data_IF_832909960946
#
_entry.id   IF_832909960946
#
_cell.length_a   1.000
_cell.length_b   1.000
_cell.length_c   1.000
_cell.angle_alpha   90.00
_cell.angle_beta   90.00
_cell.angle_gamma   90.00
#
_symmetry.space_group_name_H-M   'P 1'
#
loop_
_entity.id
_entity.type
_entity.pdbx_description
1 polymer ?
#
# COMPACT_ATOMS: atom_id res chain seq x y z
N UNK A 1 2.79 -6.13 -4.14
CA UNK A 1 2.44 -6.37 -2.86
C UNK A 1 3.26 -5.79 -1.47
N UNK A 2 2.93 -5.25 -0.50
CA UNK A 2 3.90 -4.95 0.25
C UNK A 2 4.40 -5.79 1.04
N UNK A 3 5.02 -6.72 0.79
CA UNK A 3 5.78 -8.06 1.75
C UNK A 3 7.05 -7.68 1.71
N UNK A 4 7.47 -8.32 2.71
CA UNK A 4 8.87 -7.68 3.05
C UNK A 4 9.91 -8.17 1.54
N UNK A 5 9.93 -9.23 0.94
CA UNK A 5 10.77 -9.86 0.30
C UNK A 5 10.58 -8.93 -1.11
N UNK A 6 9.60 -8.20 -1.79
CA UNK A 6 9.27 -7.65 -2.71
C UNK A 6 9.96 -6.13 -3.22
N UNK A 7 10.29 -5.69 -1.30
CA UNK A 7 10.51 -4.13 -1.19
C UNK A 7 11.64 -4.01 -1.29
N UNK A 8 12.94 -4.84 -0.25
CA UNK A 8 14.01 -5.23 -0.33
C UNK A 8 14.51 -4.93 -2.44
N UNK A 9 13.61 -5.84 -3.04
CA UNK A 9 13.81 -4.97 -4.61
C UNK A 9 13.79 -3.76 -5.18
N UNK A 10 13.55 -3.38 -4.43
CA UNK A 10 12.85 -1.73 -5.01
C UNK A 10 14.28 -0.78 -5.10
N UNK A 11 15.60 -0.95 -4.81
CA UNK A 11 16.62 -0.79 -5.20
C UNK A 11 16.86 -0.77 -6.45
N UNK A 12 17.26 -2.43 -6.81
CA UNK A 12 17.22 -3.27 -7.54
C UNK A 12 16.53 -2.95 -9.15
N UNK A 13 15.47 -2.35 -8.83
CA UNK A 13 14.54 -2.33 -9.94
C UNK A 13 14.66 -0.67 -10.13
N UNK A 14 15.14 0.00 -9.44
CA UNK A 14 15.44 1.72 -9.89
C UNK A 14 16.37 1.44 -10.64
N UNK A 15 17.91 0.55 -10.30
CA UNK A 15 18.74 0.31 -11.11
C UNK A 15 18.65 -0.17 -12.64
N UNK A 16 17.89 -1.05 -12.91
CA UNK A 16 17.12 -1.39 -13.83
C UNK A 16 16.31 -0.80 -14.95
N UNK A 17 16.13 0.32 -14.17
CA UNK A 17 15.45 1.79 -15.07
C UNK A 17 13.66 2.00 -14.95
N UNK A 18 13.43 0.96 -13.75
CA UNK A 18 12.12 1.16 -13.19
C UNK A 18 11.36 2.19 -12.76
N UNK A 19 11.21 3.27 -13.27
CA UNK A 19 11.29 4.24 -12.45
C UNK A 19 9.27 4.89 -11.94
N UNK A 20 8.31 3.59 -12.11
CA UNK A 20 7.20 3.99 -10.97
C UNK A 20 6.88 2.93 -10.73
N UNK A 21 6.56 2.06 -9.29
CA UNK A 21 6.04 1.06 -8.68
C UNK A 21 4.74 1.46 -8.26
N UNK A 22 3.51 0.64 -8.16
CA UNK A 22 2.02 0.63 -7.47
C UNK A 22 2.39 -0.38 -6.58
N UNK A 23 1.68 -0.25 -5.31
CA UNK A 23 2.17 -0.99 -4.01
C UNK A 23 0.80 -1.26 -3.40
N UNK A 24 0.29 -2.90 -3.94
CA UNK A 24 -1.44 -2.99 -3.19
C UNK A 24 -1.30 -2.75 -1.76
N UNK A 25 -1.53 -2.06 -1.09
CA UNK A 25 -1.80 -1.89 0.18
C UNK A 25 -3.36 -2.37 0.60
N UNK A 26 -4.51 -2.44 -0.54
CA UNK A 26 -6.03 -2.49 0.09
C UNK A 26 -5.85 -1.98 1.75
N UNK A 27 -5.87 -2.19 2.54
CA UNK A 27 -6.28 -1.96 3.82
C UNK A 27 -5.45 -1.89 5.06
N UNK A 28 -5.76 -1.16 5.86
CA UNK A 28 -4.19 -0.83 6.94
C UNK A 28 -4.77 -1.50 8.40
N UNK A 29 -6.32 -2.42 7.85
CA UNK A 29 -6.51 -3.09 9.17
C UNK A 29 -6.44 -4.87 8.71
N UNK A 30 -5.67 -5.59 9.61
CA UNK A 30 -5.25 -6.58 9.64
C UNK A 30 -6.73 -7.85 9.05
N UNK A 31 -8.33 -7.54 10.13
CA UNK A 31 -8.92 -8.26 9.39
C UNK A 31 -9.50 -8.08 8.33
N UNK A 32 -9.63 -7.07 7.73
CA UNK A 32 -9.87 -6.46 6.36
C UNK A 32 -9.06 -7.33 5.06
N UNK A 33 -7.63 -7.44 5.67
CA UNK A 33 -6.56 -7.89 4.81
C UNK A 33 -6.67 -9.47 5.09
N UNK A 34 -6.90 -10.08 5.97
CA UNK A 34 -7.45 -11.58 6.38
C UNK A 34 -8.59 -12.14 5.37
N UNK A 35 -9.68 -10.92 5.27
CA UNK A 35 -11.15 -11.44 4.75
C UNK A 35 -10.62 -11.11 2.82
N UNK A 36 -9.50 -10.48 2.78
CA UNK A 36 -9.59 -10.44 1.34
C UNK A 36 -8.48 -11.73 0.94
N UNK A 37 -7.43 -12.43 1.84
CA UNK A 37 -6.95 -13.22 1.61
C UNK A 37 -5.12 -12.75 1.39
N UNK A 38 -4.98 -11.67 1.78
CA UNK A 38 -3.82 -10.78 2.41
C UNK A 38 -3.05 -11.44 3.66
N UNK A 39 -1.97 -11.71 3.33
CA UNK A 39 -0.88 -12.29 4.34
C UNK A 39 -0.01 -11.20 4.54
N UNK A 40 0.18 -10.14 4.19
CA UNK A 40 0.83 -8.82 5.04
C UNK A 40 -0.32 -8.06 5.55
N UNK A 41 0.43 -6.86 6.71
CA UNK A 41 -0.44 -6.41 7.75
C UNK A 41 -0.13 -4.50 7.55
N UNK A 42 -0.30 -4.35 8.42
CA UNK A 42 -0.32 -2.78 8.59
C UNK A 42 1.67 -2.17 8.08
N UNK A 43 2.43 -3.04 9.40
CA UNK A 43 3.86 -2.95 9.47
C UNK A 43 4.81 -3.25 7.78
N UNK A 44 4.28 -4.05 7.17
CA UNK A 44 4.67 -4.25 5.82
C UNK A 44 4.51 -3.02 4.72
N UNK A 45 3.10 -2.54 5.13
CA UNK A 45 2.69 -1.39 4.15
C UNK A 45 3.52 -0.53 4.18
N UNK A 46 3.86 0.20 5.86
CA UNK A 46 4.49 1.34 5.97
C UNK A 46 6.08 0.73 5.87
N UNK A 47 6.80 -0.04 5.74
CA UNK A 47 7.96 -0.34 5.74
C UNK A 47 7.98 -0.20 4.12
N UNK A 48 7.51 -0.69 3.10
CA UNK A 48 7.32 -0.79 1.27
C UNK A 48 7.04 0.93 1.20
N UNK A 49 6.84 1.74 1.83
CA UNK A 49 6.49 3.06 1.68
C UNK A 49 7.66 4.04 1.75
N UNK A 50 8.58 3.40 2.89
CA UNK A 50 9.43 4.02 3.50
C UNK A 50 10.22 3.06 2.47
N UNK A 51 10.85 2.45 2.05
CA UNK A 51 11.60 1.57 1.21
C UNK A 51 11.51 2.17 -0.16
N UNK A 52 10.69 2.88 -0.31
CA UNK A 52 9.88 2.75 -1.93
C UNK A 52 10.70 4.64 -1.65
N UNK A 53 10.57 5.11 -0.78
CA UNK A 53 11.05 6.51 -0.37
C UNK A 53 12.72 6.45 -0.89
N UNK A 54 13.21 5.51 0.21
CA UNK A 54 14.71 5.39 0.17
C UNK A 54 15.22 5.25 -1.15
N UNK A 55 14.58 4.40 -1.85
CA UNK A 55 15.25 3.63 -3.12
C UNK A 55 15.25 4.72 -4.02
N UNK A 56 14.57 6.17 -4.21
CA UNK A 56 14.72 7.40 -4.56
C UNK A 56 13.26 6.79 -5.36
N UNK A 57 12.74 6.62 -5.66
CA UNK A 57 10.99 6.35 -6.48
C UNK A 57 10.45 7.89 -6.17
N UNK A 58 10.90 8.51 -7.60
CA UNK A 58 9.66 9.74 -7.34
C UNK A 58 8.56 9.60 -7.88
N UNK A 59 7.84 8.52 -8.28
CA UNK A 59 6.51 8.01 -8.50
C UNK A 59 6.46 6.55 -8.02
N UNK A 60 5.59 6.47 -7.04
CA UNK A 60 5.05 5.20 -6.68
C UNK A 60 3.62 5.62 -6.07
N UNK A 61 2.61 4.86 -6.04
CA UNK A 61 1.27 4.36 -5.36
C UNK A 61 1.02 3.87 -3.73
N UNK A 62 0.37 4.23 -2.96
CA UNK A 62 -0.35 3.07 -2.42
C UNK A 62 -2.02 3.27 -3.04
N UNK A 63 -2.14 1.79 -3.27
CA UNK A 63 -3.07 1.38 -3.75
C UNK A 63 -4.36 1.03 -2.62
N UNK A 64 -5.57 1.75 -2.38
CA UNK A 64 -6.42 1.05 -1.39
C UNK A 64 -7.57 0.61 -1.70
N UNK A 65 -8.30 0.16 -0.86
CA UNK A 65 -9.86 -0.42 -1.27
C UNK A 65 -10.99 0.34 -0.03
N UNK A 66 -11.79 0.29 -0.55
CA UNK A 66 -13.05 0.86 0.48
C UNK A 66 -13.82 -0.07 -0.21
N UNK A 67 -15.05 0.20 0.56
CA UNK A 67 -16.80 -0.72 0.51
C UNK A 67 -16.13 -2.46 1.16
N UNK A 68 -14.95 -2.35 1.40
CA UNK A 68 -14.95 -4.02 1.87
C UNK A 68 -15.84 -4.38 3.00
N UNK A 69 -15.96 -6.05 3.01
CA UNK A 69 -16.85 -7.00 3.51
C UNK A 69 -16.78 -6.17 4.74
N UNK A 70 -17.60 -6.03 5.76
CA UNK A 70 -18.18 -5.46 7.10
C UNK A 70 -17.11 -4.04 6.94
N UNK A 71 -16.74 -3.19 6.18
CA UNK A 71 -15.94 -1.82 6.62
C UNK A 71 -17.09 -0.62 6.58
N UNK A 72 -16.76 -0.52 8.04
CA UNK A 72 -17.27 0.77 7.95
C UNK A 72 -16.76 2.28 7.88
N UNK A 73 -17.46 3.28 7.33
CA UNK A 73 -16.83 4.54 6.70
C UNK A 73 -16.01 4.90 7.66
N UNK A 74 -16.00 5.02 9.27
CA UNK A 74 -14.86 5.12 9.99
C UNK A 74 -13.27 4.45 9.28
N UNK A 75 -13.74 3.23 9.43
CA UNK A 75 -12.64 1.88 9.13
C UNK A 75 -12.15 2.24 7.19
N UNK A 76 -12.62 3.05 6.99
CA UNK A 76 -11.96 3.55 5.49
C UNK A 76 -11.09 4.84 5.31
N UNK A 77 -11.73 6.06 6.15
CA UNK A 77 -11.38 6.92 6.13
C UNK A 77 -10.15 6.71 7.21
N UNK A 78 -9.81 5.65 8.53
CA UNK A 78 -8.78 5.48 9.23
C UNK A 78 -7.39 4.81 8.16
N UNK A 79 -7.78 4.21 7.41
CA UNK A 79 -6.99 3.71 5.99
C UNK A 79 -6.75 5.04 5.37
N UNK A 80 -7.21 5.52 4.92
CA UNK A 80 -6.70 6.48 3.92
C UNK A 80 -5.65 7.63 4.55
N UNK A 81 -6.22 8.20 6.13
CA UNK A 81 -5.54 9.07 6.86
C UNK A 81 -3.83 8.60 7.69
N UNK A 82 -3.93 7.20 7.56
CA UNK A 82 -2.65 6.70 7.54
C UNK A 82 -2.00 6.62 6.15
N UNK A 83 -2.71 6.50 5.32
CA UNK A 83 -1.46 6.18 4.10
C UNK A 83 -1.43 7.75 3.32
N UNK A 84 -2.05 8.65 3.54
CA UNK A 84 -1.91 10.16 3.50
C UNK A 84 -0.45 10.53 4.35
N UNK A 85 -0.53 9.79 5.59
CA UNK A 85 0.55 9.98 6.53
C UNK A 85 1.88 9.33 6.30
N UNK A 86 2.23 8.18 5.38
CA UNK A 86 2.95 7.75 4.79
C UNK A 86 3.41 8.78 3.63
N UNK A 87 3.04 9.56 3.15
CA UNK A 87 3.24 10.36 2.06
C UNK A 87 4.14 9.93 0.77
N UNK A 88 2.87 9.21 0.24
CA UNK A 88 3.17 8.71 -1.32
C UNK A 88 2.90 10.06 -2.34
N UNK A 89 3.53 10.19 -3.52
CA UNK A 89 3.51 10.82 -4.77
C UNK A 89 2.36 10.39 -4.83
N UNK A 90 1.57 9.63 -4.64
CA UNK A 90 0.41 9.21 -5.51
C UNK A 90 -0.54 8.60 -4.62
N UNK A 91 -1.92 8.37 -4.40
CA UNK A 91 -3.05 7.76 -3.79
C UNK A 91 -3.88 7.30 -4.75
N UNK A 92 -4.14 5.73 -5.20
CA UNK A 92 -5.71 5.05 -5.59
C UNK A 92 -6.66 4.82 -4.40
N UNK A 93 -7.34 5.20 -4.67
CA UNK A 93 -8.73 4.70 -3.88
C UNK A 93 -9.60 4.50 -4.28
N UNK A 94 -9.92 3.30 -4.08
CA UNK A 94 -10.56 2.15 -5.28
C UNK A 94 -12.10 1.68 -4.34
N UNK A 95 -13.32 1.70 -4.75
CA UNK A 95 -14.28 1.05 -4.56
C UNK A 95 -14.14 -0.60 -4.82
N UNK A 96 -14.40 -1.33 -4.02
CA UNK A 96 -14.59 -2.94 -3.94
C UNK A 96 -15.86 -3.01 -4.89
N UNK A 97 -16.04 -3.15 -6.05
CA UNK A 97 -17.03 -3.67 -6.91
C UNK A 97 -17.46 -5.29 -6.87
N UNK A 98 -18.31 -6.19 -6.57
CA UNK A 98 -18.46 -7.30 -7.09
C UNK A 98 -19.56 -7.35 -8.42
#
# INVERSE_FOLDING_TARGET
NPGTVETDRFKHYVAAGINRISIGVQSLQQEKLTQLGRIHGEQEALNAAQEAHQAGLNSFNLDLMHGLPNQSVSDALSDLEKAIAMTPPHLSWYQLTI
#
